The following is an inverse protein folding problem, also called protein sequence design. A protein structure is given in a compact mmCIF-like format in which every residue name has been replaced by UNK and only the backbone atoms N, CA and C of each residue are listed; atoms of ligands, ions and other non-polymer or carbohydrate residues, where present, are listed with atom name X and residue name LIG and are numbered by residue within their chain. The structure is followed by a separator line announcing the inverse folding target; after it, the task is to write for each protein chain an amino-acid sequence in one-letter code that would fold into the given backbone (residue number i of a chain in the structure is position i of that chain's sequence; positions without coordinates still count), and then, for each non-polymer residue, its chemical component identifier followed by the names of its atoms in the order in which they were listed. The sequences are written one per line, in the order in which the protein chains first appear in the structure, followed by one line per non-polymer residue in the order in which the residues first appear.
data_IF_007392975591
#
_entry.id   IF_007392975591
#
_cell.length_a   1.000
_cell.length_b   1.000
_cell.length_c   1.000
_cell.angle_alpha   90.00
_cell.angle_beta   90.00
_cell.angle_gamma   90.00
#
_symmetry.space_group_name_H-M   'P 1'
#
loop_
_entity.id
_entity.type
_entity.pdbx_description
1 polymer ?
#
# COMPACT_ATOMS: atom_id res chain seq x y z
N UNK A 1 -0.89 -25.91 13.31
CA UNK A 1 -1.51 -24.79 13.20
C UNK A 1 -0.10 -23.85 13.26
N UNK A 2 0.27 -23.25 12.37
CA UNK A 2 1.09 -22.59 11.58
C UNK A 2 0.21 -20.94 12.04
N UNK A 3 0.73 -20.12 13.12
CA UNK A 3 0.31 -18.80 13.48
C UNK A 3 0.36 -17.86 12.33
N UNK A 4 -0.48 -17.09 11.95
CA UNK A 4 -0.05 -15.60 11.02
C UNK A 4 0.83 -14.56 11.93
N UNK A 5 1.25 -14.97 13.16
CA UNK A 5 1.49 -14.28 14.32
C UNK A 5 3.16 -13.86 14.08
N UNK A 6 3.72 -15.29 13.20
CA UNK A 6 5.34 -15.57 12.96
C UNK A 6 6.17 -14.31 12.15
N UNK A 7 5.29 -13.71 11.77
CA UNK A 7 5.82 -12.42 11.12
C UNK A 7 5.77 -11.35 11.73
N UNK A 8 4.84 -11.16 12.91
CA UNK A 8 4.97 -9.82 13.52
C UNK A 8 5.73 -10.26 14.56
N UNK A 9 5.93 -11.83 15.06
CA UNK A 9 6.93 -12.44 16.35
C UNK A 9 7.83 -12.08 15.92
N UNK A 10 8.69 -12.17 14.29
CA UNK A 10 10.01 -12.07 13.97
C UNK A 10 10.65 -10.36 14.53
N UNK A 11 9.81 -9.48 14.66
CA UNK A 11 9.93 -8.22 15.02
C UNK A 11 9.76 -8.01 16.78
N UNK A 12 9.18 -8.96 17.39
CA UNK A 12 8.90 -8.78 18.95
C UNK A 12 10.22 -9.47 19.85
N UNK A 13 10.60 -8.94 20.21
CA UNK A 13 11.56 -9.26 22.06
C UNK A 13 11.04 -9.61 22.89
N UNK A 14 11.29 -10.53 23.60
CA UNK A 14 11.25 -11.13 24.29
C UNK A 14 11.08 -10.34 25.79
N UNK A 15 11.51 -9.26 25.75
CA UNK A 15 11.36 -7.86 26.44
C UNK A 15 10.24 -7.17 26.54
N UNK A 16 9.92 -7.04 25.13
CA UNK A 16 8.68 -6.29 24.54
C UNK A 16 7.15 -6.43 25.21
N UNK A 17 6.68 -5.55 26.00
CA UNK A 17 5.71 -5.15 26.67
C UNK A 17 4.25 -6.37 25.63
N UNK A 18 3.47 -6.92 26.51
CA UNK A 18 2.28 -7.56 25.25
C UNK A 18 1.45 -6.41 24.08
N UNK A 19 1.07 -6.72 23.13
CA UNK A 19 0.52 -6.11 21.77
C UNK A 19 -0.79 -6.33 22.50
N UNK A 20 -1.61 -5.01 22.23
CA UNK A 20 -3.24 -5.00 22.04
C UNK A 20 -3.75 -4.44 20.38
N UNK A 21 -3.74 -5.70 19.62
CA UNK A 21 -3.85 -4.68 18.24
C UNK A 21 -4.73 -4.06 17.93
N UNK A 22 -6.36 -4.55 18.78
CA UNK A 22 -7.24 -4.10 18.84
C UNK A 22 -7.48 -2.65 19.36
N UNK A 23 -6.48 -2.21 20.26
CA UNK A 23 -6.23 -0.78 20.77
C UNK A 23 -6.16 0.16 19.32
N UNK A 24 -5.37 -0.24 18.05
CA UNK A 24 -5.20 0.58 17.51
C UNK A 24 -6.45 0.39 16.69
N UNK A 25 -7.84 -0.22 16.78
CA UNK A 25 -9.14 -0.11 15.86
C UNK A 25 -9.96 1.26 16.60
N UNK A 26 -9.41 1.71 17.39
CA UNK A 26 -10.04 3.07 17.80
C UNK A 26 -9.54 3.47 17.22
N UNK A 27 -8.67 4.35 17.44
CA UNK A 27 -7.91 5.74 16.78
C UNK A 27 -8.04 5.71 14.91
N UNK A 28 -7.91 4.28 14.78
CA UNK A 28 -7.97 4.09 13.18
C UNK A 28 -9.76 4.22 12.62
N UNK A 29 -10.50 3.84 13.51
CA UNK A 29 -11.72 4.39 13.14
C UNK A 29 -12.46 5.93 13.40
N UNK A 30 -11.68 6.65 14.41
CA UNK A 30 -11.62 7.55 14.78
C UNK A 30 -11.35 8.89 13.66
N UNK A 31 -10.48 8.36 13.33
CA UNK A 31 -9.04 9.29 12.37
C UNK A 31 -9.56 8.96 10.85
N UNK A 32 -9.93 7.61 10.58
CA UNK A 32 -10.38 7.25 9.13
C UNK A 32 -11.93 7.86 8.90
N UNK A 33 -12.65 7.98 10.08
CA UNK A 33 -14.24 8.36 9.74
C UNK A 33 -13.99 9.61 9.81
N UNK A 34 -13.09 10.28 10.76
CA UNK A 34 -13.30 11.66 10.31
C UNK A 34 -12.78 12.53 9.44
N UNK A 35 -12.09 11.57 8.91
CA UNK A 35 -11.41 11.71 7.32
C UNK A 35 -12.00 11.90 6.46
N UNK A 36 -13.29 10.75 6.32
CA UNK A 36 -14.23 10.75 5.55
C UNK A 36 -15.32 11.50 5.27
N UNK A 37 -15.68 11.83 6.72
CA UNK A 37 -16.87 12.75 6.93
C UNK A 37 -16.06 14.10 6.71
N UNK A 38 -14.92 14.67 6.68
CA UNK A 38 -14.41 16.15 6.55
C UNK A 38 -14.08 16.31 5.12
N UNK A 39 -14.26 15.01 3.80
CA UNK A 39 -13.37 14.56 2.71
C UNK A 39 -14.92 14.90 1.85
N UNK A 40 -16.56 14.31 2.63
CA UNK A 40 -17.55 14.56 2.07
C UNK A 40 -17.77 15.77 2.28
N UNK A 41 -17.10 16.70 3.27
CA UNK A 41 -17.59 18.37 3.23
C UNK A 41 -16.93 19.49 2.20
N UNK A 42 -16.33 18.50 0.92
CA UNK A 42 -15.45 18.92 -0.20
C UNK A 42 -14.52 20.15 0.36
N UNK A 43 -13.71 19.86 1.60
CA UNK A 43 -12.95 20.39 1.99
C UNK A 43 -11.53 20.34 0.88
N UNK A 44 -11.17 21.61 0.34
CA UNK A 44 -10.04 21.99 -0.91
C UNK A 44 -8.50 21.22 0.41
N UNK A 45 -8.08 20.52 -0.62
CA UNK A 45 -6.34 20.29 -0.67
C UNK A 45 -6.37 18.65 0.65
N UNK A 46 -7.62 18.71 1.32
CA UNK A 46 -8.10 17.40 2.43
C UNK A 46 -7.25 16.03 1.63
N UNK A 47 -7.52 15.78 0.22
CA UNK A 47 -7.22 14.80 -0.76
C UNK A 47 -5.14 14.50 -0.72
N UNK A 48 -5.12 15.68 -0.86
CA UNK A 48 -3.54 16.00 -1.02
C UNK A 48 -2.67 16.23 -0.14
N UNK A 49 -3.21 16.45 1.30
CA UNK A 49 -2.72 16.33 2.61
C UNK A 49 -2.73 14.48 3.25
N UNK A 50 -4.02 14.06 2.35
CA UNK A 50 -3.81 12.50 2.98
C UNK A 50 -2.74 11.78 2.25
N UNK A 51 -2.57 11.92 0.73
CA UNK A 51 -1.51 11.33 -0.05
C UNK A 51 0.33 12.35 0.42
N UNK A 52 0.17 13.64 1.04
CA UNK A 52 1.39 13.66 1.61
C UNK A 52 1.62 13.26 3.10
N UNK A 53 0.65 12.56 3.95
CA UNK A 53 0.58 12.20 5.16
C UNK A 53 0.94 10.64 4.91
N UNK A 54 0.17 9.79 3.65
CA UNK A 54 0.70 8.62 3.63
C UNK A 54 2.33 8.33 3.05
N UNK A 55 2.50 9.03 2.03
CA UNK A 55 4.16 9.20 1.27
C UNK A 55 4.81 9.23 2.68
N UNK A 56 5.02 10.17 3.65
CA UNK A 56 5.65 10.80 4.57
C UNK A 56 5.34 9.45 5.68
N UNK A 57 4.51 8.86 5.99
CA UNK A 57 4.60 7.55 7.09
C UNK A 57 5.07 6.48 6.15
N UNK A 58 5.24 6.40 4.80
CA UNK A 58 5.59 5.12 4.25
C UNK A 58 7.05 5.60 3.67
N UNK A 59 7.74 6.84 4.12
CA UNK A 59 9.33 6.91 3.85
C UNK A 59 9.92 6.76 5.39
N UNK A 60 9.09 7.10 6.46
CA UNK A 60 9.40 7.01 8.01
C UNK A 60 9.35 5.14 8.05
N UNK A 61 8.37 4.59 7.20
CA UNK A 61 8.40 2.82 8.21
C UNK A 61 9.33 2.55 7.32
N UNK A 62 9.86 2.94 6.33
CA UNK A 62 11.39 2.31 5.52
C UNK A 62 12.73 2.32 6.67
N UNK A 63 12.59 3.78 6.86
CA UNK A 63 13.54 4.08 7.70
C UNK A 63 14.05 3.15 9.21
N UNK A 64 12.39 3.19 9.68
CA UNK A 64 11.95 2.56 10.54
C UNK A 64 12.29 0.62 10.88
N UNK A 65 12.48 0.27 9.40
CA UNK A 65 12.45 -1.07 9.23
C UNK A 65 13.88 -1.59 8.76
N UNK A 66 15.28 0.00 8.67
CA UNK A 66 16.09 -0.62 9.14
C UNK A 66 17.10 -0.89 9.58
N UNK A 67 16.37 -1.00 10.78
CA UNK A 67 17.35 -1.06 11.98
C UNK A 67 15.73 -2.12 12.90
N UNK A 68 16.36 -3.30 13.73
CA UNK A 68 15.78 -4.46 14.25
C UNK A 68 14.69 -3.56 15.81
N UNK A 69 15.45 -2.83 16.36
CA UNK A 69 15.65 -1.83 17.48
C UNK A 69 14.02 -0.79 16.85
N UNK A 70 13.99 -0.46 15.48
CA UNK A 70 12.80 0.33 15.20
C UNK A 70 11.80 -0.01 14.38
N UNK A 71 11.57 -1.16 13.67
CA UNK A 71 11.86 -2.27 13.09
C UNK A 71 10.15 -2.33 13.23
N UNK A 72 9.52 -2.62 14.62
CA UNK A 72 8.01 -2.39 15.24
C UNK A 72 7.64 -1.26 14.44
N UNK A 73 7.76 0.10 15.23
CA UNK A 73 7.72 1.45 15.08
C UNK A 73 7.52 1.64 13.40
N UNK A 74 8.30 0.97 12.62
CA UNK A 74 8.22 0.45 11.18
C UNK A 74 7.53 0.53 10.55
N UNK A 75 6.92 -1.05 11.10
CA UNK A 75 5.76 -1.42 10.53
C UNK A 75 4.52 -1.23 11.03
N UNK A 76 4.08 -0.40 11.90
CA UNK A 76 2.92 0.45 12.58
C UNK A 76 3.04 1.78 11.23
N UNK A 77 4.24 2.26 11.02
CA UNK A 77 3.84 3.50 10.33
C UNK A 77 3.25 3.36 8.73
N UNK A 78 4.26 1.96 7.97
CA UNK A 78 4.09 1.36 7.01
C UNK A 78 2.36 0.97 6.59
N UNK A 79 1.73 0.44 7.83
CA UNK A 79 0.58 -0.11 7.98
C UNK A 79 -0.27 1.56 7.85
N UNK A 80 0.07 2.20 8.90
CA UNK A 80 -0.50 3.65 8.31
C UNK A 80 -0.96 4.45 7.60
N UNK A 81 0.96 4.51 6.87
CA UNK A 81 0.90 4.95 5.59
C UNK A 81 -0.23 4.37 4.37
N UNK A 82 -0.04 3.09 4.34
CA UNK A 82 -0.93 2.49 3.21
C UNK A 82 -1.89 2.29 3.28
N UNK A 83 -2.96 2.84 4.90
CA UNK A 83 -4.24 2.82 5.12
C UNK A 83 -4.97 4.13 4.91
N UNK A 84 -4.10 5.28 5.24
CA UNK A 84 -4.10 6.68 4.86
C UNK A 84 -3.75 6.82 3.46
N UNK A 85 -3.34 6.46 2.38
CA UNK A 85 -2.95 6.42 0.77
C UNK A 85 -4.20 5.81 0.31
N UNK A 86 -4.61 4.56 0.81
CA UNK A 86 -5.66 3.67 0.39
C UNK A 86 -7.43 5.02 0.46
N UNK A 87 -7.31 5.35 1.59
CA UNK A 87 -8.24 5.89 2.33
C UNK A 87 -8.64 7.25 1.33
N UNK A 88 -7.26 8.12 1.28
CA UNK A 88 -7.19 9.08 0.44
C UNK A 88 -7.35 8.86 -1.31
N UNK A 89 -7.17 7.95 -1.69
CA UNK A 89 -7.60 7.61 -3.16
C UNK A 89 -8.89 7.33 -3.36
N UNK A 90 -9.86 6.51 -1.87
CA UNK A 90 -11.08 6.35 -2.18
C UNK A 90 -11.73 7.91 -1.98
N UNK A 91 -11.53 8.60 -1.68
CA UNK A 91 -12.40 9.97 -1.14
C UNK A 91 -11.67 10.64 -2.25
N UNK A 92 -10.62 10.62 -3.25
CA UNK A 92 -10.43 11.66 -4.37
C UNK A 92 -11.25 10.97 -6.14
N UNK A 93 -11.68 9.43 -6.10
CA UNK A 93 -12.57 8.88 -6.32
C UNK A 93 -14.21 9.52 -7.05
N UNK A 94 -14.02 9.95 -5.40
CA UNK A 94 -15.80 10.31 -5.56
C UNK A 94 -17.23 9.08 -5.10
N UNK A 95 -17.69 9.39 -4.27
CA UNK A 95 -18.23 8.27 -3.59
C UNK A 95 -19.71 7.65 -4.64
N UNK A 96 -19.29 8.19 -6.28
CA UNK A 96 -20.23 7.47 -7.27
C UNK A 96 -20.15 6.15 -6.73
N UNK A 97 -21.46 5.69 -6.59
CA UNK A 97 -21.76 3.73 -6.35
C UNK A 97 -21.37 3.29 -6.49
N UNK A 98 -21.60 2.86 -8.39
CA UNK A 98 -20.80 2.21 -9.02
C UNK A 98 -19.44 2.02 -8.87
N UNK A 99 -18.27 3.03 -8.97
CA UNK A 99 -17.02 3.34 -9.33
C UNK A 99 -16.93 2.77 -7.92
N UNK A 100 -17.49 2.95 -6.69
CA UNK A 100 -17.24 2.94 -5.26
C UNK A 100 -17.27 1.09 -5.11
N UNK A 101 -18.66 0.94 -5.64
CA UNK A 101 -18.40 -1.04 -5.50
C UNK A 101 -18.00 -1.87 -5.95
N UNK A 102 -17.07 -1.12 -7.67
CA UNK A 102 -16.31 -1.94 -7.84
C UNK A 102 -14.90 -1.49 -7.47
N UNK A 103 -14.29 -0.64 -6.99
CA UNK A 103 -12.70 -0.72 -6.10
C UNK A 103 -12.68 -1.33 -4.71
N UNK A 104 -13.89 -1.56 -4.39
CA UNK A 104 -14.36 -2.37 -2.92
C UNK A 104 -13.81 -3.75 -3.50
N UNK A 105 -14.84 -3.81 -4.63
CA UNK A 105 -15.00 -5.19 -4.61
C UNK A 105 -13.23 -5.97 -5.12
N UNK A 106 -12.43 -5.17 -5.91
CA UNK A 106 -11.35 -5.38 -6.37
C UNK A 106 -10.16 -5.16 -5.11
N UNK A 107 -10.60 -4.12 -4.46
CA UNK A 107 -9.70 -3.93 -3.03
C UNK A 107 -9.78 -5.27 -2.25
N UNK A 108 -11.63 -5.80 -1.61
CA UNK A 108 -11.33 -6.85 -1.01
C UNK A 108 -11.51 -7.85 -1.68
N UNK A 109 -11.04 -8.23 -3.05
CA UNK A 109 -10.77 -9.54 -3.53
C UNK A 109 -8.98 -9.39 -3.67
N UNK A 110 -8.20 -8.53 -3.64
CA UNK A 110 -6.84 -8.24 -3.42
C UNK A 110 -6.46 -8.14 -1.82
N UNK A 111 -6.85 -8.01 -1.07
CA UNK A 111 -7.02 -8.10 0.64
C UNK A 111 -7.00 -9.52 0.91
N UNK A 112 -7.78 -10.12 0.37
CA UNK A 112 -8.26 -11.95 0.76
C UNK A 112 -7.03 -12.48 -0.09
N UNK A 113 -6.98 -12.19 -1.12
CA UNK A 113 -5.68 -13.10 -1.61
C UNK A 113 -4.50 -12.84 -0.86
N UNK A 114 -4.12 -11.32 -0.51
CA UNK A 114 -3.42 -11.25 0.24
C UNK A 114 -2.74 -11.59 1.37
N UNK A 115 -4.01 -10.89 2.24
CA UNK A 115 -4.30 -12.14 3.43
C UNK A 115 -4.03 -13.11 3.64
N UNK A 116 -4.36 -14.17 2.16
CA UNK A 116 -4.15 -15.79 2.47
C UNK A 116 -3.06 -15.94 2.56
N UNK A 117 -2.02 -15.34 1.70
CA UNK A 117 -0.75 -15.37 1.27
C UNK A 117 0.18 -15.11 2.13
N UNK A 118 0.03 -14.08 3.26
CA UNK A 118 0.54 -13.36 4.28
C UNK A 118 0.51 -14.32 5.26
N UNK A 119 -0.60 -14.80 5.50
CA UNK A 119 -0.63 -15.97 6.92
C UNK A 119 0.35 -17.22 6.38
N UNK A 120 0.65 -17.36 5.05
CA UNK A 120 1.45 -18.86 4.71
C UNK A 120 2.87 -18.83 4.50
N UNK A 121 3.49 -17.21 4.75
CA UNK A 121 4.59 -17.28 4.19
C UNK A 121 5.81 -17.90 5.31
N UNK A 122 6.88 -18.31 5.34
CA UNK A 122 7.83 -18.66 6.56
C UNK A 122 9.09 -17.51 5.85
N UNK A 123 9.61 -17.42 6.91
CA UNK A 123 10.62 -16.20 7.43
C UNK A 123 11.33 -16.36 5.88
N UNK A 124 11.65 -17.82 5.75
CA UNK A 124 12.49 -18.14 4.27
C UNK A 124 12.08 -17.77 2.96
N UNK A 125 11.01 -17.42 3.32
CA UNK A 125 10.08 -17.31 1.71
C UNK A 125 9.67 -15.51 1.33
N UNK A 126 10.42 -14.60 2.74
CA UNK A 126 10.21 -13.62 2.44
C UNK A 126 10.89 -12.62 1.26
N UNK A 127 12.33 -13.06 1.00
CA UNK A 127 13.05 -12.65 -0.26
C UNK A 127 12.14 -12.88 -1.71
N UNK A 128 11.28 -14.03 -1.54
CA UNK A 128 10.79 -14.29 -2.58
C UNK A 128 9.06 -13.75 -2.83
N UNK A 129 8.79 -13.69 -1.45
CA UNK A 129 7.22 -12.59 -1.68
C UNK A 129 7.52 -11.45 -2.02
N UNK A 130 8.62 -10.72 -1.69
CA UNK A 130 8.52 -9.41 -1.58
C UNK A 130 9.05 -9.26 -3.25
N UNK A 131 9.88 -9.67 -4.11
CA UNK A 131 9.96 -10.18 -5.06
C UNK A 131 8.61 -10.30 -5.95
N UNK A 132 7.84 -11.09 -5.88
CA UNK A 132 6.60 -11.35 -6.22
C UNK A 132 5.59 -10.03 -6.08
N UNK A 133 5.57 -9.11 -4.85
CA UNK A 133 5.33 -8.41 -4.86
C UNK A 133 5.14 -7.54 -4.99
N UNK A 134 6.41 -6.97 -5.36
CA UNK A 134 7.35 -6.19 -6.46
C UNK A 134 6.72 -6.28 -7.80
N UNK A 135 6.90 -7.15 -8.27
CA UNK A 135 6.18 -7.39 -9.72
C UNK A 135 4.45 -7.17 -9.83
N UNK A 136 3.95 -7.34 -9.22
CA UNK A 136 2.29 -7.10 -9.29
C UNK A 136 2.40 -5.58 -8.88
N UNK A 137 3.15 -5.03 -7.82
CA UNK A 137 3.16 -3.60 -7.87
C UNK A 137 3.51 -2.08 -8.92
N UNK A 138 4.80 -3.19 -9.95
CA UNK A 138 5.33 -2.88 -11.21
C UNK A 138 4.43 -2.66 -12.21
N UNK A 139 3.27 -3.84 -12.45
CA UNK A 139 2.64 -4.16 -13.35
C UNK A 139 1.25 -3.13 -13.13
N UNK A 140 0.96 -3.12 -11.68
CA UNK A 140 -0.47 -1.83 -11.39
C UNK A 140 0.42 -0.61 -11.76
N UNK A 141 1.46 -0.09 -11.54
CA UNK A 141 1.82 1.21 -11.68
C UNK A 141 2.03 1.38 -13.30
N UNK A 142 2.31 0.38 -14.20
CA UNK A 142 1.73 0.67 -15.61
C UNK A 142 0.76 0.75 -16.06
N UNK A 143 -0.22 -0.79 -15.60
CA UNK A 143 -1.71 -0.02 -15.81
C UNK A 143 -2.53 1.21 -15.47
N UNK A 144 -2.31 1.59 -14.33
CA UNK A 144 -2.38 2.98 -13.82
C UNK A 144 -1.87 3.63 -14.72
N UNK A 145 -0.52 4.41 -14.95
CA UNK A 145 0.00 5.35 -16.05
C UNK A 145 -1.00 5.11 -17.95
N UNK A 146 -1.18 3.94 -18.08
CA UNK A 146 -1.74 4.12 -19.04
C UNK A 146 -3.53 4.45 -19.28
N UNK A 147 -3.74 3.56 -18.05
CA UNK A 147 -5.28 4.31 -17.46
C UNK A 147 -5.68 5.54 -17.55
N UNK A 148 -4.37 6.42 -17.05
CA UNK A 148 -4.42 7.47 -17.13
C UNK A 148 -4.34 8.80 -18.27
N UNK A 149 -3.73 8.08 -18.72
CA UNK A 149 -3.40 8.61 -20.18
C UNK A 149 -4.89 8.47 -21.38
N UNK A 150 -5.00 7.11 -21.15
CA UNK A 150 -6.29 7.05 -22.00
C UNK A 150 -7.55 7.66 -21.69
N UNK A 151 -7.68 7.88 -20.55
CA UNK A 151 -9.13 8.45 -19.47
C UNK A 151 -8.79 9.82 -19.94
N UNK A 152 -7.95 10.47 -20.04
CA UNK A 152 -7.74 12.18 -20.50
C UNK A 152 -7.33 12.45 -21.62
N UNK A 153 -7.51 11.94 -22.51
CA UNK A 153 -6.74 11.45 -23.66
C UNK A 153 -7.29 13.35 -24.18
N UNK A 154 -8.41 14.15 -24.13
CA UNK A 154 -8.52 15.21 -24.32
C UNK A 154 -8.19 16.04 -23.33
N UNK A 155 -7.48 16.21 -22.61
CA UNK A 155 -6.91 16.90 -21.60
C UNK A 155 -5.61 16.57 -21.40
N UNK A 156 -4.71 16.51 -22.36
CA UNK A 156 -3.51 15.77 -21.86
C UNK A 156 -2.41 17.33 -22.47
N UNK A 157 -1.91 17.26 -20.79
CA UNK A 157 -0.96 18.41 -20.89
C UNK A 157 0.48 17.81 -20.60
N UNK A 158 1.64 18.44 -20.93
CA UNK A 158 2.77 18.37 -21.18
C UNK A 158 3.12 17.27 -19.26
N UNK A 159 2.79 17.95 -18.49
CA UNK A 159 3.35 17.26 -17.23
C UNK A 159 2.70 16.02 -16.91
N UNK A 160 0.96 15.95 -17.70
CA UNK A 160 0.40 14.63 -17.55
C UNK A 160 1.26 13.12 -18.17
N UNK A 161 1.87 13.89 -19.09
CA UNK A 161 2.29 12.73 -20.45
C UNK A 161 3.61 12.55 -19.91
N UNK A 162 4.82 13.39 -19.06
CA UNK A 162 6.07 13.02 -18.93
C UNK A 162 5.66 12.22 -17.50
N UNK A 163 4.59 12.60 -16.26
CA UNK A 163 4.61 11.71 -15.91
C UNK A 163 3.96 9.89 -15.69
N UNK A 164 3.07 9.88 -16.98
CA UNK A 164 2.46 8.96 -17.21
C UNK A 164 4.10 8.01 -18.19
N UNK A 165 4.76 8.51 -18.77
CA UNK A 165 5.73 8.18 -19.30
C UNK A 165 6.77 7.62 -18.42
N UNK A 166 7.35 8.44 -16.81
CA UNK A 166 8.27 7.77 -16.32
C UNK A 166 7.44 6.28 -15.23
N UNK A 167 5.87 6.57 -15.32
CA UNK A 167 5.33 5.69 -14.57
C UNK A 167 5.07 4.26 -15.49
N UNK A 168 4.83 4.05 -16.14
CA UNK A 168 5.15 3.41 -17.34
C UNK A 168 6.69 2.78 -17.40
N UNK A 169 7.25 3.66 -17.59
CA UNK A 169 9.27 2.64 -18.11
C UNK A 169 9.61 2.60 -15.53
N UNK A 170 9.71 3.06 -14.72
CA UNK A 170 9.94 2.41 -13.54
C UNK A 170 8.67 1.25 -13.31
N UNK A 171 7.63 1.43 -13.56
CA UNK A 171 6.87 0.09 -13.37
C UNK A 171 6.88 -0.97 -14.38
N UNK A 172 7.49 -1.21 -15.55
CA UNK A 172 8.37 -1.66 -16.42
C UNK A 172 9.53 -2.29 -15.79
N UNK A 173 10.47 -1.70 -15.63
CA UNK A 173 11.83 -1.90 -15.28
C UNK A 173 11.22 -2.47 -13.29
N UNK A 174 10.53 -2.16 -12.73
CA UNK A 174 10.23 -3.21 -11.71
C UNK A 174 9.88 -3.71 -11.43
N UNK A 175 8.45 -4.25 -12.37
CA UNK A 175 7.80 -5.67 -13.43
C UNK A 175 9.04 -6.61 -13.54
N UNK A 176 9.92 -6.43 -14.25
CA UNK A 176 10.58 -7.16 -14.97
C UNK A 176 11.74 -7.68 -13.82
N UNK A 177 12.31 -6.50 -13.20
CA UNK A 177 13.92 -7.03 -12.69
C UNK A 177 13.60 -7.55 -11.63
N UNK A 178 12.00 -7.28 -10.64
CA UNK A 178 11.46 -8.46 -10.01
C UNK A 178 11.57 -9.80 -10.50
N UNK A 179 10.80 -9.69 -11.54
CA UNK A 179 10.53 -11.15 -12.33
C UNK A 179 11.41 -12.38 -12.24
N UNK A 180 13.22 -11.17 -12.73
CA UNK A 180 14.48 -11.86 -13.03
C UNK A 180 14.65 -12.11 -11.65
N UNK A 181 14.47 -11.49 -10.76
CA UNK A 181 14.89 -11.50 -9.17
C UNK A 181 14.38 -12.99 -8.68
N UNK A 182 13.11 -13.00 -8.86
CA UNK A 182 12.45 -14.21 -7.99
C UNK A 182 12.72 -15.24 -8.95
N UNK A 183 13.24 -15.76 -10.29
CA UNK A 183 13.89 -16.69 -10.94
C UNK A 183 15.01 -16.89 -10.62
N UNK A 184 15.83 -16.01 -10.41
CA UNK A 184 16.95 -16.16 -9.37
C UNK A 184 17.36 -17.39 -8.04
N UNK A 185 16.17 -16.37 -7.27
CA UNK A 185 16.16 -17.05 -5.87
C UNK A 185 15.56 -18.35 -6.00
N UNK A 186 14.71 -18.53 -6.84
CA UNK A 186 13.86 -20.09 -7.47
C UNK A 186 15.07 -21.58 -7.65
N UNK A 187 15.85 -20.97 -8.09
CA UNK A 187 17.14 -22.03 -8.53
C UNK A 187 18.50 -22.19 -7.40
#
# INVERSE_FOLDING_TARGET
MLRADRVADMFRRPTDPPDYPWLYAVPGIVFGGGYIAAASTGMAGLVQAGYLVSSLLCIGSLSGLASQATARSGNLMGILGVGSGVLASLTAVGFAPETLIQCLAVAGMGSAIGGLLGRRITPTELPQMVAALHSVVGLAAVLTSIGSVLAAVQHLDMLHMVTAYLGVLIGGVTFTGSVVALSLIHI
#
